data_IF_999536421986
#
_entry.id   IF_999536421986
#
_cell.length_a   1.000
_cell.length_b   1.000
_cell.length_c   1.000
_cell.angle_alpha   90.00
_cell.angle_beta   90.00
_cell.angle_gamma   90.00
#
_symmetry.space_group_name_H-M   'P 1'
#
loop_
_entity.id
_entity.type
_entity.pdbx_description
1 polymer ?
#
# COMPACT_ATOMS: atom_id res chain seq x y z
N UNK A 1 1.55 -17.77 1.66
CA UNK A 1 0.29 -18.09 0.65
C UNK A 1 0.98 -19.72 0.04
N UNK A 2 2.43 -19.40 -0.45
CA UNK A 2 2.99 -20.61 -1.26
C UNK A 2 3.12 -21.96 0.12
N UNK A 3 3.20 -22.06 0.95
CA UNK A 3 3.33 -23.57 2.32
C UNK A 3 1.89 -23.33 2.53
N UNK A 4 0.81 -22.57 2.56
CA UNK A 4 -0.52 -22.57 2.78
C UNK A 4 -1.22 -23.58 1.58
N UNK A 5 -0.84 -23.26 0.61
CA UNK A 5 -1.96 -23.43 -0.37
C UNK A 5 -1.20 -24.63 -1.36
N UNK A 6 0.02 -25.12 -1.03
CA UNK A 6 1.23 -25.86 -2.51
C UNK A 6 1.78 -26.85 -0.57
N UNK A 7 1.96 -28.26 -0.92
CA UNK A 7 2.61 -29.46 -0.52
C UNK A 7 4.44 -29.19 -0.18
N UNK A 8 4.65 -28.12 0.91
CA UNK A 8 6.33 -27.58 0.79
C UNK A 8 6.88 -28.34 2.23
N UNK A 9 8.00 -27.83 2.18
CA UNK A 9 9.10 -27.79 3.58
C UNK A 9 9.05 -26.37 3.66
N UNK A 10 8.46 -25.90 4.83
CA UNK A 10 8.07 -24.46 5.44
C UNK A 10 9.32 -24.40 5.58
N UNK A 11 10.10 -25.07 6.29
CA UNK A 11 11.83 -24.93 6.68
C UNK A 11 12.62 -23.91 5.86
N UNK A 12 13.25 -22.22 6.42
CA UNK A 12 14.11 -21.95 5.61
C UNK A 12 15.26 -22.95 5.00
N UNK A 13 15.58 -24.31 5.20
CA UNK A 13 16.59 -25.13 5.57
C UNK A 13 16.51 -25.68 3.98
N UNK A 14 14.93 -25.94 3.32
CA UNK A 14 14.48 -25.67 2.08
C UNK A 14 14.03 -24.80 1.35
N UNK A 15 14.66 -23.76 1.41
CA UNK A 15 13.93 -22.83 0.86
C UNK A 15 15.17 -21.97 -0.39
N UNK A 16 14.95 -21.87 -1.42
CA UNK A 16 16.41 -21.04 -1.92
C UNK A 16 15.76 -19.87 -3.10
N UNK A 17 16.13 -18.76 -3.20
CA UNK A 17 15.47 -17.69 -4.42
C UNK A 17 17.09 -17.50 -5.42
N UNK A 18 16.60 -17.66 -6.29
CA UNK A 18 17.40 -17.53 -7.46
C UNK A 18 16.88 -16.20 -8.53
N UNK A 19 17.96 -15.79 -9.43
CA UNK A 19 17.40 -14.47 -10.62
C UNK A 19 18.49 -14.43 -11.28
N UNK A 20 18.02 -13.67 -12.31
CA UNK A 20 18.85 -13.43 -13.32
C UNK A 20 19.09 -12.33 -14.05
N UNK A 21 19.98 -11.07 -13.96
CA UNK A 21 20.00 -9.36 -14.58
C UNK A 21 19.27 -8.86 -13.42
N UNK A 22 18.19 -8.58 -13.77
CA UNK A 22 17.48 -7.48 -12.44
C UNK A 22 16.76 -8.64 -11.48
N UNK A 23 16.62 -9.76 -12.41
CA UNK A 23 16.11 -10.93 -11.16
C UNK A 23 16.82 -11.46 -10.17
N UNK A 24 18.41 -11.53 -10.51
CA UNK A 24 19.04 -11.85 -10.33
C UNK A 24 20.00 -10.40 -8.75
N UNK A 25 19.17 -9.20 -8.85
CA UNK A 25 19.79 -7.88 -7.77
C UNK A 25 18.39 -8.26 -6.75
N UNK A 26 16.84 -8.63 -7.75
CA UNK A 26 15.80 -8.96 -6.68
C UNK A 26 16.29 -10.10 -6.07
N UNK A 27 16.45 -10.92 -6.68
CA UNK A 27 17.15 -12.53 -5.40
C UNK A 27 17.84 -11.78 -4.06
N UNK A 28 19.14 -11.07 -4.57
CA UNK A 28 19.72 -10.88 -3.84
C UNK A 28 19.20 -10.02 -2.96
N UNK A 29 18.67 -8.96 -2.98
CA UNK A 29 17.93 -7.83 -2.26
C UNK A 29 16.83 -9.00 -1.20
N UNK A 30 16.00 -9.95 -1.51
CA UNK A 30 15.37 -10.78 -0.88
C UNK A 30 15.85 -11.45 -0.08
N UNK A 31 17.25 -12.00 -0.32
CA UNK A 31 17.98 -12.99 0.81
C UNK A 31 18.23 -12.07 1.90
N UNK A 32 18.63 -11.19 1.56
CA UNK A 32 19.25 -10.13 2.14
C UNK A 32 18.63 -9.45 3.21
N UNK A 33 17.20 -9.05 3.09
CA UNK A 33 16.43 -8.24 3.32
C UNK A 33 15.75 -9.16 4.63
N UNK A 34 15.17 -10.96 4.26
CA UNK A 34 14.45 -11.75 4.64
C UNK A 34 14.96 -12.98 4.53
N UNK A 35 16.88 -12.67 5.65
CA UNK A 35 17.61 -14.32 5.64
C UNK A 35 17.08 -15.37 6.52
N UNK A 36 15.63 -15.04 7.09
CA UNK A 36 14.97 -16.36 7.98
C UNK A 36 14.53 -16.79 6.74
N UNK A 37 14.18 -16.46 5.39
CA UNK A 37 13.43 -17.24 4.77
C UNK A 37 13.74 -18.22 3.57
N UNK A 38 15.37 -17.81 3.27
CA UNK A 38 16.13 -18.55 2.35
C UNK A 38 17.76 -19.15 3.02
N UNK A 39 17.92 -20.43 2.74
CA UNK A 39 19.45 -21.19 3.11
C UNK A 39 20.03 -20.86 1.79
N UNK A 40 19.42 -20.33 0.68
CA UNK A 40 20.97 -20.29 -0.55
C UNK A 40 19.92 -19.06 -1.26
N UNK A 41 20.65 -18.08 -1.89
CA UNK A 41 20.48 -17.24 -2.83
C UNK A 41 22.04 -17.46 -3.76
N UNK A 42 20.75 -17.53 -5.36
CA UNK A 42 21.42 -17.82 -6.35
C UNK A 42 21.71 -16.75 -7.34
N UNK A 43 22.81 -15.69 -7.83
CA UNK A 43 22.72 -14.74 -8.51
C UNK A 43 23.35 -15.24 -10.21
N UNK A 44 22.31 -15.22 -11.15
CA UNK A 44 23.20 -15.15 -12.55
C UNK A 44 22.70 -14.07 -13.18
N UNK A 45 24.54 -13.23 -13.31
CA UNK A 45 24.50 -12.34 -13.89
C UNK A 45 24.11 -11.01 -13.39
N UNK A 46 23.59 -10.98 -12.51
CA UNK A 46 22.67 -9.98 -11.84
C UNK A 46 23.06 -8.19 -11.91
N UNK A 47 22.15 -7.52 -12.25
CA UNK A 47 22.54 -6.23 -12.15
C UNK A 47 22.50 -4.76 -10.84
N UNK A 48 23.75 -5.75 -10.35
CA UNK A 48 24.04 -5.41 -8.72
C UNK A 48 24.50 -3.70 -9.08
N UNK A 49 23.50 -2.93 -9.18
CA UNK A 49 23.39 -1.22 -8.93
C UNK A 49 23.65 -1.03 -7.57
N UNK A 50 24.44 -0.08 -6.81
CA UNK A 50 24.56 1.12 -5.79
C UNK A 50 23.45 2.27 -6.37
N UNK A 51 23.55 2.93 -5.36
CA UNK A 51 22.81 4.35 -5.79
C UNK A 51 22.87 5.45 -6.59
N UNK A 52 24.60 5.47 -6.26
CA UNK A 52 25.48 6.66 -7.57
C UNK A 52 25.54 5.53 -9.12
N UNK A 53 25.26 4.16 -9.52
CA UNK A 53 25.20 3.65 -10.27
C UNK A 53 23.83 4.56 -10.70
N UNK A 54 22.64 4.13 -10.14
CA UNK A 54 21.47 4.70 -10.67
C UNK A 54 20.81 5.89 -10.32
N UNK A 55 21.58 7.15 -9.66
CA UNK A 55 21.30 8.58 -10.48
C UNK A 55 22.30 8.78 -11.83
N UNK A 56 23.47 7.82 -11.93
CA UNK A 56 24.14 8.03 -13.11
C UNK A 56 23.53 8.19 -14.44
N UNK A 57 22.91 8.87 -15.57
CA UNK A 57 22.79 8.95 -16.59
C UNK A 57 23.86 7.70 -17.77
N UNK A 58 22.70 7.27 -18.15
CA UNK A 58 23.88 6.06 -19.24
C UNK A 58 23.35 6.69 -20.78
N UNK A 59 24.21 6.52 -21.73
CA UNK A 59 23.83 6.42 -22.96
C UNK A 59 22.92 5.65 -23.28
N UNK A 60 22.53 4.72 -22.94
CA UNK A 60 21.31 3.71 -23.40
C UNK A 60 20.18 3.92 -22.40
N UNK A 61 20.27 4.59 -20.82
CA UNK A 61 18.92 4.17 -19.98
C UNK A 61 19.00 5.79 -19.32
N UNK A 62 17.98 6.13 -18.66
CA UNK A 62 17.45 7.21 -17.95
C UNK A 62 18.20 6.73 -16.23
N UNK A 63 17.96 7.75 -15.50
CA UNK A 63 18.56 7.69 -14.29
C UNK A 63 17.80 6.47 -13.53
N UNK A 64 18.06 5.10 -13.16
CA UNK A 64 16.50 4.81 -12.12
C UNK A 64 16.24 5.11 -10.63
N UNK A 65 17.11 6.42 -10.36
CA UNK A 65 16.96 6.26 -9.09
C UNK A 65 15.64 7.62 -8.75
N UNK A 66 15.58 8.26 -9.64
CA UNK A 66 14.17 9.33 -9.60
C UNK A 66 12.78 8.60 -10.09
N UNK A 67 12.95 7.51 -11.28
CA UNK A 67 11.76 6.75 -11.86
C UNK A 67 11.34 5.83 -10.93
N UNK A 68 12.59 4.86 -9.96
CA UNK A 68 11.56 4.50 -9.13
C UNK A 68 11.43 4.26 -7.70
N UNK A 69 12.92 5.38 -7.26
CA UNK A 69 12.95 5.93 -6.07
C UNK A 69 11.98 7.30 -5.58
N UNK A 70 12.15 8.53 -6.70
CA UNK A 70 11.89 9.69 -6.59
C UNK A 70 12.73 10.60 -6.17
N UNK A 71 14.04 9.58 -6.92
CA UNK A 71 15.30 10.36 -6.21
C UNK A 71 15.73 10.09 -4.44
N UNK A 72 15.03 9.50 -4.04
CA UNK A 72 14.82 9.71 -2.35
C UNK A 72 15.92 8.48 -2.09
N UNK A 73 17.17 8.87 -1.74
CA UNK A 73 18.12 8.05 -1.16
C UNK A 73 17.98 7.16 -0.01
N UNK A 74 16.97 8.11 1.27
CA UNK A 74 16.74 7.55 2.31
C UNK A 74 15.94 6.07 2.07
N UNK A 75 14.61 6.28 1.31
CA UNK A 75 13.61 5.41 0.81
C UNK A 75 14.22 4.23 0.16
N UNK A 76 15.27 4.40 -0.59
CA UNK A 76 15.84 3.20 -1.29
C UNK A 76 16.83 2.15 -0.19
N UNK A 77 17.54 3.01 0.39
CA UNK A 77 18.09 2.91 2.05
C UNK A 77 17.48 1.97 2.38
N UNK A 78 16.27 2.22 3.42
CA UNK A 78 15.76 1.63 4.03
C UNK A 78 15.09 0.50 3.68
N UNK A 79 14.31 0.21 2.54
CA UNK A 79 13.41 -0.58 1.57
C UNK A 79 14.02 -1.46 0.80
N UNK A 80 14.74 -1.06 -0.09
CA UNK A 80 15.08 -1.50 -1.29
C UNK A 80 16.35 -2.03 -1.79
N UNK A 81 17.55 -1.33 -1.03
CA UNK A 81 18.74 -1.33 -1.08
C UNK A 81 19.21 -2.77 -0.41
N UNK A 82 19.88 -3.91 -1.60
CA UNK A 82 20.43 -5.14 -1.03
C UNK A 82 22.05 -4.40 -0.07
N UNK A 83 22.40 -3.60 -0.70
CA UNK A 83 24.02 -3.34 0.16
C UNK A 83 23.41 -2.66 1.68
N UNK A 84 22.31 -2.02 1.62
CA UNK A 84 21.66 -1.37 3.28
C UNK A 84 21.43 -2.48 3.91
N UNK A 85 20.96 -3.32 3.37
CA UNK A 85 20.51 -4.67 4.28
C UNK A 85 21.32 -6.06 4.28
N UNK A 86 22.34 -6.45 3.55
CA UNK A 86 23.37 -6.84 3.62
C UNK A 86 24.21 -6.57 5.12
N UNK A 87 24.84 -5.39 4.83
CA UNK A 87 25.19 -4.70 6.25
C UNK A 87 24.50 -4.61 7.65
N UNK A 88 23.04 -4.37 7.58
CA UNK A 88 22.12 -4.16 8.44
C UNK A 88 21.64 -5.88 8.87
N UNK A 89 21.65 -6.63 8.46
CA UNK A 89 21.28 -8.37 9.11
C UNK A 89 22.57 -8.82 8.68
N UNK A 90 23.91 -8.73 9.01
CA UNK A 90 25.08 -9.54 8.82
C UNK A 90 25.06 -10.30 9.45
N UNK A 91 24.57 -10.02 10.76
CA UNK A 91 24.74 -11.20 12.02
C UNK A 91 23.76 -12.59 11.31
N UNK A 92 23.00 -12.23 11.12
CA UNK A 92 21.55 -12.80 10.40
C UNK A 92 21.72 -13.97 9.67
N UNK A 93 22.78 -13.39 8.14
CA UNK A 93 23.43 -13.74 7.21
C UNK A 93 24.29 -14.89 7.07
N UNK A 94 25.61 -14.34 7.57
CA UNK A 94 26.83 -14.91 8.49
C UNK A 94 26.46 -16.21 8.81
N UNK A 95 26.90 -17.73 8.21
CA UNK A 95 27.15 -18.78 8.19
C UNK A 95 25.87 -19.34 8.32
N UNK A 96 24.46 -19.31 8.24
CA UNK A 96 23.13 -19.06 7.62
C UNK A 96 22.73 -19.51 6.22
N UNK A 97 23.03 -18.45 5.67
CA UNK A 97 22.39 -18.21 3.80
C UNK A 97 24.04 -17.90 3.11
N UNK A 98 24.00 -19.36 1.96
CA UNK A 98 24.84 -19.24 1.20
C UNK A 98 24.42 -18.53 -0.36
N UNK A 99 25.28 -17.64 -0.92
CA UNK A 99 25.52 -16.54 -2.06
C UNK A 99 26.23 -18.26 -2.83
N UNK A 100 25.70 -17.74 -4.23
CA UNK A 100 26.55 -18.71 -5.05
C UNK A 100 26.32 -17.50 -6.55
N UNK A 101 27.50 -17.00 -7.36
CA UNK A 101 27.31 -15.81 -7.95
C UNK A 101 27.85 -16.31 -9.51
N UNK A 102 26.68 -16.42 -10.27
CA UNK A 102 27.56 -16.60 -12.04
C UNK A 102 27.75 -15.79 -12.35
N UNK A 103 28.93 -15.24 -12.97
CA UNK A 103 29.53 -13.75 -14.05
C UNK A 103 29.40 -14.15 -15.26
N UNK A 104 28.67 -13.27 -15.75
CA UNK A 104 28.65 -12.79 -17.06
C UNK A 104 29.01 -11.61 -17.61
N UNK A 105 28.47 -10.77 -18.33
CA UNK A 105 29.08 -9.34 -19.28
C UNK A 105 28.84 -8.11 -17.72
N UNK A 106 28.24 -8.01 -16.82
CA UNK A 106 27.76 -7.29 -15.48
C UNK A 106 29.15 -7.66 -14.81
N UNK A 107 30.15 -8.12 -14.77
CA UNK A 107 30.90 -8.56 -13.61
C UNK A 107 31.49 -7.17 -12.91
N UNK A 108 31.17 -6.02 -13.29
CA UNK A 108 32.05 -4.94 -12.50
C UNK A 108 31.35 -4.72 -10.96
N UNK A 109 29.76 -4.82 -11.70
CA UNK A 109 28.58 -4.58 -10.61
C UNK A 109 28.52 -5.71 -9.29
N UNK A 110 28.92 -6.89 -9.86
CA UNK A 110 29.03 -8.35 -9.29
C UNK A 110 30.44 -8.16 -8.26
N UNK A 111 31.21 -7.38 -8.87
CA UNK A 111 32.64 -7.38 -8.08
C UNK A 111 32.48 -6.88 -7.05
N UNK A 112 31.91 -5.78 -7.24
CA UNK A 112 31.38 -4.88 -5.89
C UNK A 112 30.51 -5.36 -5.07
N UNK A 113 29.75 -5.83 -5.39
CA UNK A 113 28.57 -6.98 -4.46
C UNK A 113 29.52 -7.81 -3.74
N UNK A 114 30.64 -9.01 -4.46
CA UNK A 114 31.54 -10.14 -3.98
C UNK A 114 32.33 -9.23 -2.56
N UNK A 115 32.33 -8.05 -2.59
CA UNK A 115 33.75 -7.04 -2.07
C UNK A 115 33.19 -6.30 -1.09
N UNK A 116 31.51 -6.43 -1.37
CA UNK A 116 30.61 -5.70 -0.31
C UNK A 116 30.48 -7.07 1.08
N UNK A 117 29.83 -7.91 0.13
CA UNK A 117 29.91 -8.99 0.99
C UNK A 117 31.23 -9.78 2.04
N UNK A 118 32.34 -9.72 1.20
CA UNK A 118 33.57 -10.29 1.98
C UNK A 118 33.45 -9.01 3.06
N UNK A 119 33.78 -7.57 2.71
CA UNK A 119 34.38 -6.96 3.98
C UNK A 119 32.59 -7.10 5.57
N UNK A 120 31.98 -7.63 5.20
CA UNK A 120 30.86 -8.13 6.18
C UNK A 120 30.97 -9.51 6.77
N UNK A 121 31.85 -10.04 5.69
CA UNK A 121 32.66 -11.52 6.56
C UNK A 121 31.37 -12.25 5.95
N UNK A 122 30.84 -12.44 5.24
CA UNK A 122 29.70 -13.19 4.52
C UNK A 122 30.38 -14.28 3.27
N UNK A 123 30.52 -15.16 3.52
CA UNK A 123 31.06 -16.08 2.25
C UNK A 123 29.93 -15.93 0.93
N UNK A 124 30.66 -15.56 -0.54
CA UNK A 124 30.18 -15.82 -1.53
C UNK A 124 30.73 -17.04 -2.53
N UNK A 125 30.45 -18.05 -3.09
CA UNK A 125 30.76 -18.81 -4.24
C UNK A 125 30.62 -18.37 -5.37
N UNK A 126 31.92 -17.81 -5.95
CA UNK A 126 31.55 -16.42 -6.89
C UNK A 126 32.65 -17.50 -8.00
N UNK A 127 31.75 -17.54 -9.72
CA UNK A 127 31.93 -18.10 -10.37
C UNK A 127 32.20 -17.57 -11.57
N UNK A 128 33.32 -16.63 -12.19
CA UNK A 128 33.70 -16.22 -13.34
C UNK A 128 33.90 -17.11 -14.62
N UNK A 129 32.98 -16.64 -15.36
CA UNK A 129 32.37 -17.11 -16.71
C UNK A 129 33.01 -16.56 -17.86
N UNK A 130 32.81 -17.21 -19.40
CA UNK A 130 33.56 -16.48 -19.89
C UNK A 130 32.29 -15.65 -21.65
N UNK A 131 30.77 -16.36 -20.26
CA UNK A 131 29.69 -16.00 -20.98
C UNK A 131 29.49 -14.24 -21.07
N UNK A 132 28.35 -13.87 -21.73
CA UNK A 132 28.18 -12.44 -21.94
C UNK A 132 26.62 -12.96 -21.00
N UNK A 133 25.77 -11.72 -21.17
CA UNK A 133 24.90 -11.62 -20.12
C UNK A 133 23.43 -12.47 -20.85
N UNK A 134 23.45 -13.74 -20.62
CA UNK A 134 23.40 -14.79 -21.29
C UNK A 134 22.78 -16.62 -20.26
N UNK A 135 21.78 -15.96 -19.87
CA UNK A 135 21.40 -17.53 -18.62
C UNK A 135 21.68 -18.75 -19.19
N UNK A 136 21.71 -19.53 -20.25
CA UNK A 136 21.67 -20.79 -21.21
C UNK A 136 23.71 -20.97 -20.50
N UNK A 137 24.37 -20.32 -21.68
CA UNK A 137 25.61 -20.15 -20.93
C UNK A 137 26.34 -20.31 -19.63
N UNK A 138 25.61 -19.29 -18.92
CA UNK A 138 25.96 -19.37 -17.79
C UNK A 138 25.98 -20.58 -16.93
N UNK A 139 24.34 -21.55 -17.16
CA UNK A 139 24.47 -22.66 -16.77
C UNK A 139 25.34 -23.58 -17.28
N UNK A 140 25.61 -23.66 -18.53
CA UNK A 140 26.22 -24.66 -19.29
C UNK A 140 27.83 -24.51 -18.88
N UNK A 141 28.49 -23.43 -18.70
CA UNK A 141 29.54 -23.56 -18.20
C UNK A 141 29.91 -23.75 -16.57
N UNK A 142 28.73 -23.63 -15.88
CA UNK A 142 28.92 -23.75 -14.54
C UNK A 142 28.60 -24.95 -14.36
N UNK A 143 27.65 -25.90 -14.76
CA UNK A 143 27.24 -27.26 -15.03
C UNK A 143 26.40 -27.16 -13.75
N UNK A 144 26.48 -28.30 -13.00
CA UNK A 144 25.43 -29.00 -11.41
C UNK A 144 26.02 -28.33 -10.40
N UNK A 145 26.84 -27.10 -10.48
CA UNK A 145 27.68 -26.68 -9.40
C UNK A 145 26.20 -25.91 -8.64
N UNK A 146 25.58 -25.29 -8.93
CA UNK A 146 23.97 -24.43 -8.71
C UNK A 146 23.67 -26.19 -7.66
N UNK A 147 23.10 -26.72 -8.34
CA UNK A 147 22.33 -27.82 -7.90
C UNK A 147 23.09 -28.67 -6.51
N UNK A 148 23.93 -28.78 -6.61
CA UNK A 148 25.38 -29.09 -5.82
C UNK A 148 24.81 -28.66 -4.40
N UNK A 149 25.21 -26.95 -4.72
CA UNK A 149 25.02 -26.82 -3.54
C UNK A 149 23.23 -26.69 -3.16
N UNK A 150 22.95 -26.43 -3.54
CA UNK A 150 21.33 -26.92 -3.09
C UNK A 150 20.90 -27.81 -2.59
N UNK A 151 21.79 -29.18 -3.13
CA UNK A 151 21.47 -30.47 -2.66
C UNK A 151 22.07 -30.43 -1.29
N UNK A 152 23.27 -30.04 -1.05
CA UNK A 152 24.10 -30.31 0.32
C UNK A 152 23.45 -29.22 1.03
N UNK A 153 22.90 -27.94 0.60
CA UNK A 153 22.23 -27.13 1.72
C UNK A 153 20.58 -28.06 2.82
N UNK A 154 19.78 -28.76 1.63
CA UNK A 154 18.99 -29.14 1.90
C UNK A 154 19.43 -30.68 2.97
N UNK A 155 20.82 -31.42 2.49
CA UNK A 155 20.89 -32.60 3.46
C UNK A 155 21.12 -31.87 4.39
N UNK A 156 21.67 -30.90 4.95
CA UNK A 156 22.33 -30.20 6.31
C UNK A 156 21.01 -29.81 6.97
N UNK A 157 19.78 -29.08 6.14
CA UNK A 157 18.84 -29.02 6.65
C UNK A 157 17.53 -30.52 7.20
N UNK A 158 18.11 -31.56 6.70
CA UNK A 158 17.29 -32.44 6.88
C UNK A 158 17.65 -33.40 7.96
N UNK A 159 18.82 -33.25 8.52
CA UNK A 159 19.69 -34.02 9.75
C UNK A 159 19.41 -33.30 10.91
N UNK A 160 19.49 -31.71 10.64
CA UNK A 160 19.59 -30.91 11.58
C UNK A 160 18.64 -29.61 11.37
N UNK A 161 17.47 -30.11 11.53
CA UNK A 161 16.29 -28.99 10.93
C UNK A 161 16.46 -27.97 12.06
N UNK A 162 16.83 -26.61 11.86
CA UNK A 162 17.52 -25.75 12.71
C UNK A 162 16.53 -25.52 13.55
N UNK A 163 16.67 -25.54 14.94
CA UNK A 163 16.24 -25.07 15.82
C UNK A 163 16.54 -23.63 16.16
N UNK A 164 15.46 -22.82 15.52
CA UNK A 164 15.61 -21.60 15.83
C UNK A 164 13.90 -21.12 15.07
N UNK A 165 12.96 -20.45 15.86
CA UNK A 165 11.67 -20.58 15.90
C UNK A 165 11.02 -20.56 14.69
N UNK A 166 9.90 -20.88 13.65
CA UNK A 166 9.09 -20.30 13.02
C UNK A 166 9.46 -18.57 12.44
N UNK A 167 9.39 -18.57 11.40
CA UNK A 167 9.57 -17.17 11.27
C UNK A 167 8.81 -16.50 12.05
N UNK A 168 9.28 -15.57 12.88
CA UNK A 168 8.22 -14.87 13.48
C UNK A 168 8.06 -13.94 12.45
N UNK A 169 6.88 -14.00 12.00
CA UNK A 169 6.18 -12.61 11.09
C UNK A 169 6.80 -11.15 12.07
N UNK A 170 7.62 -11.11 12.25
CA UNK A 170 8.30 -9.42 12.72
C UNK A 170 7.44 -9.01 11.78
N UNK A 171 5.97 -8.59 12.17
CA UNK A 171 5.14 -8.02 11.49
C UNK A 171 5.48 -6.12 11.69
N UNK A 172 6.32 -5.99 10.64
CA UNK A 172 7.00 -4.76 10.39
C UNK A 172 6.41 -3.98 11.23
N UNK A 173 7.20 -3.10 12.02
CA UNK A 173 6.40 -1.94 13.06
C UNK A 173 5.74 -0.70 12.63
N UNK A 174 6.24 -0.65 10.78
CA UNK A 174 5.38 0.07 9.82
C UNK A 174 3.91 -0.09 9.79
N UNK A 175 3.56 0.83 10.23
CA UNK A 175 2.14 1.10 9.99
C UNK A 175 1.61 0.54 8.60
N UNK A 176 1.98 0.80 7.13
CA UNK A 176 2.44 0.70 5.77
C UNK A 176 2.42 -0.57 5.69
N UNK A 177 2.66 -1.72 6.75
CA UNK A 177 2.79 -2.97 6.60
C UNK A 177 1.45 -3.67 6.85
N UNK A 178 0.80 -3.10 7.93
CA UNK A 178 -0.62 -3.68 8.25
C UNK A 178 -1.59 -3.12 6.65
N UNK A 179 -1.29 -2.61 5.78
CA UNK A 179 -2.15 -2.26 4.37
C UNK A 179 -1.29 -3.31 3.46
N UNK A 180 -1.93 -4.43 3.62
CA UNK A 180 -1.47 -5.56 2.34
C UNK A 180 -1.55 -5.22 1.32
N UNK A 181 0.10 -5.45 0.29
CA UNK A 181 -0.52 -4.94 -1.33
C UNK A 181 -1.74 -5.97 -2.15
N UNK A 182 -2.07 -5.62 -2.93
CA UNK A 182 -3.26 -6.37 -3.92
C UNK A 182 -2.82 -5.42 -5.50
N UNK A 183 -3.18 -6.63 -6.23
CA UNK A 183 -3.46 -6.09 -7.39
C UNK A 183 -4.96 -6.67 -8.31
N UNK A 184 -6.02 -6.03 -8.99
CA UNK A 184 -7.11 -6.38 -9.31
C UNK A 184 -7.53 -5.41 -10.79
N UNK A 185 -7.59 -6.16 -11.86
CA UNK A 185 -7.55 -6.07 -13.01
C UNK A 185 -6.68 -4.64 -13.35
N UNK A 186 -5.12 -5.03 -12.89
CA UNK A 186 -4.06 -4.01 -12.74
C UNK A 186 -4.18 -2.70 -12.14
N UNK A 187 -5.69 -2.29 -11.46
CA UNK A 187 -5.76 -1.62 -11.11
C UNK A 187 -5.00 -2.03 -9.21
N UNK A 188 -4.06 -1.24 -8.85
CA UNK A 188 -3.40 -1.76 -7.48
C UNK A 188 -3.94 -0.88 -6.73
N UNK A 189 -3.88 -1.91 -5.27
CA UNK A 189 -4.94 -0.90 -3.98
C UNK A 189 -4.46 -1.70 -3.00
N UNK A 190 -4.44 -0.90 -1.98
CA UNK A 190 -4.20 -1.56 0.10
C UNK A 190 -5.19 -1.94 1.05
N UNK A 191 -4.78 -3.36 1.11
CA UNK A 191 -5.88 -3.74 2.07
C UNK A 191 -5.85 -3.72 3.54
N UNK A 192 -5.85 -3.09 4.46
CA UNK A 192 -6.04 -3.24 5.88
C UNK A 192 -7.15 -4.32 6.23
N UNK A 193 -6.81 -5.49 6.88
CA UNK A 193 -7.79 -5.99 7.64
C UNK A 193 -8.44 -5.84 8.93
N UNK A 194 -9.68 -5.74 9.72
CA UNK A 194 -9.60 -5.91 10.65
C UNK A 194 -8.50 -6.50 11.68
N UNK A 195 -8.55 -5.42 13.15
CA UNK A 195 -7.85 -6.52 14.11
C UNK A 195 -8.68 -7.34 14.64
N UNK A 196 -7.90 -8.63 14.53
CA UNK A 196 -8.68 -9.79 15.42
C UNK A 196 -9.51 -10.41 14.74
N UNK A 197 -9.67 -10.18 13.05
CA UNK A 197 -10.68 -11.41 12.13
C UNK A 197 -10.97 -12.40 12.51
N UNK A 198 -12.29 -12.59 12.68
CA UNK A 198 -13.39 -13.76 13.21
C UNK A 198 -14.09 -13.68 11.49
N UNK A 199 -14.21 -15.18 10.96
CA UNK A 199 -15.24 -14.92 9.84
C UNK A 199 -16.68 -15.40 10.39
N UNK A 200 -16.93 -14.97 11.68
CA UNK A 200 -18.49 -14.97 12.41
C UNK A 200 -19.14 -14.48 12.77
N UNK A 201 -18.31 -12.89 12.65
CA UNK A 201 -18.55 -11.28 12.18
C UNK A 201 -18.61 -11.03 11.36
N UNK A 202 -19.00 -9.94 10.95
CA UNK A 202 -19.18 -8.77 9.68
C UNK A 202 -18.55 -7.77 10.04
N UNK A 203 -17.55 -7.34 9.05
CA UNK A 203 -16.83 -6.02 9.72
C UNK A 203 -17.17 -4.75 8.59
N UNK A 204 -17.44 -3.96 8.68
CA UNK A 204 -17.56 -2.19 8.32
C UNK A 204 -15.92 -2.37 7.31
N UNK A 205 -16.39 -1.18 5.91
CA UNK A 205 -15.07 -1.23 5.14
C UNK A 205 -15.19 0.72 5.30
N UNK A 206 -13.51 1.21 5.10
CA UNK A 206 -13.70 2.00 4.89
C UNK A 206 -12.85 2.36 4.04
N UNK A 207 -13.56 2.77 2.63
CA UNK A 207 -13.04 3.29 1.45
C UNK A 207 -12.22 4.45 1.30
N UNK A 208 -10.40 4.83 1.07
CA UNK A 208 -9.90 5.39 1.62
C UNK A 208 -9.74 6.34 0.23
N UNK A 209 -9.93 7.26 -0.46
CA UNK A 209 -9.68 7.93 -1.67
C UNK A 209 -8.44 8.75 -1.39
N UNK A 210 -6.88 8.47 -2.25
CA UNK A 210 -5.63 9.26 -2.02
C UNK A 210 -6.17 10.71 -2.52
N UNK A 211 -5.37 11.87 -2.16
CA UNK A 211 -5.35 13.22 -2.98
C UNK A 211 -4.27 12.69 -4.25
N UNK A 212 -3.73 14.29 -5.08
CA UNK A 212 -3.25 14.68 -6.02
C UNK A 212 -1.82 13.70 -6.05
N UNK A 213 -0.93 13.80 -4.76
CA UNK A 213 0.15 13.41 -4.26
C UNK A 213 0.12 11.80 -4.05
N UNK A 214 -0.95 10.99 -3.97
CA UNK A 214 -1.07 9.85 -4.10
C UNK A 214 -1.19 9.11 -5.51
N UNK A 215 -1.10 9.50 -6.61
CA UNK A 215 -0.93 8.94 -7.81
C UNK A 215 0.34 8.78 -8.23
N UNK A 216 -0.16 6.94 -8.76
CA UNK A 216 0.96 6.08 -9.05
C UNK A 216 0.35 4.50 -9.95
N UNK A 217 1.09 4.24 -9.92
CA UNK A 217 1.27 2.66 -9.93
C UNK A 217 2.09 2.09 -8.77
N UNK A 218 2.74 2.14 -8.26
CA UNK A 218 3.77 1.76 -7.60
C UNK A 218 3.05 1.21 -5.73
N UNK A 219 1.36 1.03 -5.67
CA UNK A 219 0.76 0.53 -4.73
C UNK A 219 1.66 0.88 -3.32
N UNK A 220 1.43 1.74 -3.53
CA UNK A 220 2.45 2.54 -2.16
C UNK A 220 1.85 4.23 -1.56
N UNK A 221 2.51 5.35 -2.59
CA UNK A 221 1.75 6.20 -2.63
C UNK A 221 0.64 6.77 -2.25
N UNK A 222 -0.23 5.68 -2.28
CA UNK A 222 -1.99 5.93 -2.17
C UNK A 222 -1.73 6.30 -0.42
N UNK A 223 -0.93 5.39 0.20
CA UNK A 223 -0.97 5.58 1.65
C UNK A 223 -0.68 6.82 2.27
N UNK A 224 -1.55 7.51 2.74
CA UNK A 224 -1.03 8.94 3.54
C UNK A 224 -1.36 8.91 5.05
N UNK A 225 -1.01 10.01 5.53
CA UNK A 225 -1.02 10.43 6.73
C UNK A 225 -2.16 10.12 7.60
N UNK A 226 -3.28 10.07 6.78
CA UNK A 226 -5.08 9.68 7.68
C UNK A 226 -5.02 8.18 7.64
N UNK A 227 -4.60 7.49 6.60
CA UNK A 227 -4.46 5.78 6.57
C UNK A 227 -3.31 6.09 8.03
N UNK A 228 -2.19 6.34 8.08
CA UNK A 228 -1.26 6.04 9.28
C UNK A 228 -2.43 6.31 10.31
N UNK A 229 -3.43 7.21 10.56
CA UNK A 229 -4.14 7.61 11.53
C UNK A 229 -5.19 5.85 11.90
N UNK A 230 -5.76 5.94 10.69
CA UNK A 230 -6.71 5.27 10.40
C UNK A 230 -5.91 3.44 11.08
N UNK A 231 -4.70 2.98 10.80
CA UNK A 231 -3.87 2.17 11.46
C UNK A 231 -3.28 1.92 12.76
N UNK A 232 -3.68 2.98 13.59
CA UNK A 232 -3.70 3.18 14.97
C UNK A 232 -4.21 2.08 15.63
N UNK A 233 -3.60 1.49 16.64
CA UNK A 233 -3.90 0.27 17.10
C UNK A 233 -4.98 0.59 18.31
N UNK A 234 -5.15 1.69 18.98
CA UNK A 234 -5.90 1.77 19.65
C UNK A 234 -7.65 1.78 18.78
N UNK A 235 -7.68 2.75 17.52
CA UNK A 235 -8.73 2.76 16.73
C UNK A 235 -9.18 1.19 15.80
N UNK A 236 -7.90 0.96 16.08
CA UNK A 236 -8.25 -0.82 15.22
C UNK A 236 -9.05 -1.40 16.27
N UNK A 237 -8.64 -1.25 17.44
CA UNK A 237 -8.91 -2.23 18.85
C UNK A 237 -10.76 -1.72 18.79
N UNK A 238 -10.92 -0.57 18.37
CA UNK A 238 -12.12 0.21 19.14
C UNK A 238 -13.12 -0.11 18.01
N UNK A 239 -13.09 0.22 17.23
CA UNK A 239 -13.70 0.18 15.32
C UNK A 239 -13.10 -1.17 14.44
N UNK A 240 -13.18 -2.16 14.79
CA UNK A 240 -12.75 -3.61 13.76
C UNK A 240 -13.27 -3.51 12.12
N UNK A 241 -12.55 -2.94 11.26
CA UNK A 241 -13.01 -2.51 9.65
C UNK A 241 -12.02 -2.75 8.88
N UNK A 242 -11.93 -3.24 7.73
CA UNK A 242 -11.69 -3.30 6.55
C UNK A 242 -11.24 -1.88 6.32
N UNK A 243 -9.99 -1.55 6.17
CA UNK A 243 -9.47 -0.35 5.05
C UNK A 243 -9.31 -0.74 3.70
N UNK A 244 -9.59 -0.52 2.63
CA UNK A 244 -9.36 -0.50 1.03
C UNK A 244 -9.05 0.80 1.01
N UNK A 245 -7.47 1.26 0.25
CA UNK A 245 -7.09 2.32 -0.42
C UNK A 245 -6.23 1.86 -1.93
N UNK A 246 -7.39 1.86 -2.76
CA UNK A 246 -7.24 2.25 -3.92
C UNK A 246 -6.04 3.48 -4.58
N UNK A 247 -5.33 2.80 -5.56
CA UNK A 247 -4.37 3.95 -5.98
C UNK A 247 -4.81 4.08 -8.04
N UNK A 248 -4.58 5.08 -8.01
CA UNK A 248 -5.09 5.70 -9.53
C UNK A 248 -4.05 6.60 -10.03
N UNK A 249 -4.06 6.54 -11.54
CA UNK A 249 -2.91 7.54 -12.12
C UNK A 249 -3.92 8.79 -12.31
N UNK A 250 -5.13 8.63 -12.39
CA UNK A 250 -6.28 9.87 -12.70
C UNK A 250 -6.57 10.67 -12.04
N UNK A 251 -8.11 10.99 -12.39
CA UNK A 251 -8.91 11.66 -11.32
C UNK A 251 -10.14 10.22 -11.16
N UNK A 252 -10.38 9.99 -10.04
CA UNK A 252 -11.19 9.06 -9.36
C UNK A 252 -13.27 9.46 -10.56
N UNK A 253 -13.19 8.03 -11.15
CA UNK A 253 -14.70 7.83 -11.71
C UNK A 253 -15.38 6.77 -11.71
N UNK A 254 -16.42 6.42 -12.45
CA UNK A 254 -17.38 5.31 -12.25
C UNK A 254 -16.50 4.00 -12.32
N UNK A 255 -15.15 3.82 -13.12
CA UNK A 255 -14.55 2.97 -13.43
C UNK A 255 -13.89 2.48 -12.16
N UNK A 256 -13.61 3.25 -11.31
CA UNK A 256 -12.53 2.92 -10.04
C UNK A 256 -14.09 2.46 -9.00
N UNK A 257 -15.10 3.27 -8.88
CA UNK A 257 -16.64 2.59 -7.82
C UNK A 257 -16.60 0.81 -8.54
N UNK A 258 -16.81 0.65 -9.43
CA UNK A 258 -17.10 -0.54 -10.00
C UNK A 258 -15.68 -1.55 -9.72
N UNK A 259 -14.19 -1.18 -9.67
CA UNK A 259 -13.36 -1.99 -9.18
C UNK A 259 -13.31 -2.61 -7.48
N UNK A 260 -13.85 -1.02 -7.08
CA UNK A 260 -13.99 -0.69 -5.60
C UNK A 260 -15.31 -1.68 -5.37
N UNK A 261 -15.93 -1.85 -5.82
CA UNK A 261 -17.39 -2.68 -5.70
C UNK A 261 -16.58 -4.21 -5.53
N UNK A 262 -16.26 -4.53 -7.15
CA UNK A 262 -15.97 -6.03 -6.87
C UNK A 262 -15.02 -6.01 -5.74
N UNK A 263 -13.97 -5.84 -5.68
CA UNK A 263 -13.06 -6.16 -4.36
C UNK A 263 -13.77 -6.49 -3.32
N UNK A 264 -14.82 -4.74 -2.53
CA UNK A 264 -15.42 -5.43 -1.60
C UNK A 264 -16.36 -6.63 -1.57
N UNK A 265 -16.91 -6.82 -3.00
CA UNK A 265 -17.84 -7.87 -2.91
C UNK A 265 -16.85 -9.62 -2.87
N UNK A 266 -15.63 -9.33 -2.46
CA UNK A 266 -14.58 -10.71 -2.64
C UNK A 266 -14.15 -10.91 -1.46
N UNK A 267 -14.44 -9.46 -0.43
CA UNK A 267 -13.59 -10.05 0.91
C UNK A 267 -14.85 -10.56 1.81
N UNK A 268 -14.08 -11.66 2.74
CA UNK A 268 -15.28 -12.39 3.65
C UNK A 268 -15.60 -11.37 4.64
N UNK A 269 -16.40 -12.08 4.94
CA UNK A 269 -17.01 -11.10 6.40
C UNK A 269 -17.38 -10.05 6.26
N UNK A 270 -17.69 -9.27 5.60
CA UNK A 270 -18.44 -7.91 5.13
C UNK A 270 -19.08 -7.55 5.59
N UNK A 271 -20.00 -6.57 6.37
CA UNK A 271 -21.10 -5.59 6.67
C UNK A 271 -21.37 -4.76 5.46
N UNK A 272 -22.28 -5.34 4.48
CA UNK A 272 -22.35 -4.14 3.27
C UNK A 272 -23.51 -2.92 3.85
N UNK A 273 -23.88 -3.05 5.13
CA UNK A 273 -24.20 -1.65 4.92
C UNK A 273 -23.78 -1.04 5.64
N UNK A 274 -22.82 -1.09 6.12
CA UNK A 274 -21.62 0.22 6.38
C UNK A 274 -20.23 -0.03 5.55
N UNK A 275 -20.62 0.03 4.44
CA UNK A 275 -19.87 0.66 3.53
C UNK A 275 -19.59 2.70 3.45
N UNK A 276 -18.02 2.79 3.96
CA UNK A 276 -17.84 4.10 4.04
C UNK A 276 -17.36 4.42 3.27
N UNK A 277 -16.86 6.04 3.05
CA UNK A 277 -16.41 6.41 1.85
C UNK A 277 -15.64 7.64 2.42
N UNK A 278 -14.22 7.80 2.68
CA UNK A 278 -13.30 9.07 2.54
C UNK A 278 -12.12 9.21 1.67
N UNK A 279 -12.04 10.60 1.88
CA UNK A 279 -11.14 11.07 0.52
C UNK A 279 -10.60 12.92 0.65
N UNK A 280 -9.54 12.95 0.78
CA UNK A 280 -8.51 14.40 0.52
C UNK A 280 -8.44 15.05 -0.61
N UNK A 281 -8.51 16.61 -0.50
CA UNK A 281 -8.10 16.98 -1.83
C UNK A 281 -8.72 16.52 -3.42
N UNK A 282 -7.80 15.79 -4.16
CA UNK A 282 -8.47 15.11 -5.26
C UNK A 282 -9.39 13.85 -4.95
N UNK A 283 -9.05 13.21 -3.24
CA UNK A 283 -9.82 12.15 -3.19
C UNK A 283 -10.84 12.67 -2.35
N UNK A 284 -11.59 14.08 -1.74
CA UNK A 284 -12.60 14.21 -1.35
C UNK A 284 -13.38 14.70 -2.69
N UNK A 285 -12.50 15.01 -3.99
CA UNK A 285 -13.91 15.74 -5.20
C UNK A 285 -14.10 13.98 -5.71
N UNK A 286 -13.25 13.03 -5.57
CA UNK A 286 -13.74 11.87 -5.83
C UNK A 286 -14.61 11.30 -4.76
N UNK A 287 -14.73 11.01 -3.55
CA UNK A 287 -15.78 11.23 -2.55
C UNK A 287 -16.75 11.54 -3.17
N UNK A 288 -16.83 12.87 -3.77
CA UNK A 288 -18.13 13.50 -3.89
C UNK A 288 -18.73 13.08 -5.50
N UNK A 289 -17.97 12.76 -6.23
CA UNK A 289 -17.93 12.42 -7.89
C UNK A 289 -19.29 10.80 -7.52
N UNK A 290 -17.98 9.80 -6.70
CA UNK A 290 -18.51 8.15 -6.38
C UNK A 290 -19.87 8.58 -5.72
N UNK A 291 -20.05 8.90 -4.72
CA UNK A 291 -21.25 8.81 -4.38
C UNK A 291 -22.58 9.29 -5.05
N UNK A 292 -22.32 10.23 -5.65
CA UNK A 292 -23.83 11.11 -6.64
C UNK A 292 -23.92 9.98 -7.92
N UNK A 293 -22.47 8.71 -8.58
CA UNK A 293 -22.94 7.89 -9.02
C UNK A 293 -23.35 6.43 -8.73
N UNK A 294 -23.79 6.23 -7.44
CA UNK A 294 -24.62 5.46 -6.73
C UNK A 294 -25.02 5.94 -5.62
N UNK A 295 -26.12 6.55 -5.14
CA UNK A 295 -26.01 6.88 -3.97
C UNK A 295 -26.77 5.78 -3.03
N UNK A 296 -27.08 4.97 -3.23
CA UNK A 296 -27.12 3.74 -2.31
C UNK A 296 -26.90 3.25 -2.13
N UNK A 297 -25.33 3.06 -2.30
CA UNK A 297 -24.50 2.07 -2.18
C UNK A 297 -23.18 2.17 -0.79
N UNK A 298 -23.33 3.73 -0.14
CA UNK A 298 -22.24 4.00 0.82
C UNK A 298 -22.93 4.49 2.12
N UNK A 299 -23.16 4.11 3.41
CA UNK A 299 -23.80 4.33 4.64
C UNK A 299 -23.20 5.78 5.02
N UNK A 300 -21.97 5.92 4.70
CA UNK A 300 -21.80 7.75 5.01
C UNK A 300 -20.74 7.93 4.19
N UNK A 301 -20.43 9.42 4.12
CA UNK A 301 -19.17 9.75 3.49
C UNK A 301 -18.43 11.34 3.95
N UNK A 302 -17.16 11.05 3.96
CA UNK A 302 -16.33 11.79 4.59
C UNK A 302 -15.14 12.93 3.74
N UNK A 303 -15.95 14.03 2.58
CA UNK A 303 -15.10 14.44 2.11
C UNK A 303 -14.14 15.28 2.68
N UNK A 304 -13.04 15.52 2.47
CA UNK A 304 -12.32 16.66 2.44
C UNK A 304 -11.32 17.50 1.26
N UNK A 305 -11.58 18.77 1.78
CA UNK A 305 -11.07 19.58 0.85
C UNK A 305 -11.31 19.40 -0.64
N UNK A 306 -12.29 18.66 -1.15
CA UNK A 306 -12.86 18.10 -2.09
C UNK A 306 -13.76 18.66 -2.90
N UNK A 307 -14.29 20.08 -2.92
CA UNK A 307 -15.62 20.82 -3.52
C UNK A 307 -14.94 21.62 -5.29
N UNK A 308 -13.66 21.09 -5.77
CA UNK A 308 -13.45 21.41 -6.43
C UNK A 308 -11.89 22.75 -6.55
N UNK A 309 -11.14 22.51 -8.10
CA UNK A 309 -10.43 23.87 -8.02
C UNK A 309 -11.29 24.79 -8.19
N UNK A 310 -10.65 26.29 -8.05
CA UNK A 310 -11.45 27.76 -8.64
C UNK A 310 -11.54 27.44 -9.98
N UNK A 311 -10.66 26.55 -10.93
CA UNK A 311 -11.54 26.21 -12.46
C UNK A 311 -12.37 25.06 -12.80
N UNK A 312 -12.67 24.40 -11.75
CA UNK A 312 -13.55 23.05 -12.04
C UNK A 312 -14.96 24.00 -12.24
N UNK A 313 -15.79 23.20 -13.00
CA UNK A 313 -16.80 23.51 -13.12
C UNK A 313 -18.08 22.90 -12.29
N UNK A 314 -18.98 23.48 -12.34
CA UNK A 314 -20.09 22.52 -10.71
C UNK A 314 -20.33 21.06 -10.78
N UNK A 315 -20.35 20.12 -10.44
CA UNK A 315 -19.73 18.73 -10.36
C UNK A 315 -20.84 18.14 -9.55
N UNK A 316 -21.21 18.67 -8.17
CA UNK A 316 -21.56 18.29 -6.91
C UNK A 316 -23.51 18.65 -7.31
N UNK A 317 -24.67 17.89 -7.51
CA UNK A 317 -25.70 18.11 -7.02
C UNK A 317 -26.14 17.71 -5.60
N UNK A 318 -26.29 18.62 -5.35
CA UNK A 318 -27.23 18.33 -3.57
C UNK A 318 -28.37 17.51 -3.56
N UNK A 319 -29.11 17.14 -4.74
CA UNK A 319 -30.13 16.89 -4.55
C UNK A 319 -30.26 15.03 -4.40
N UNK A 320 -28.94 14.74 -5.08
CA UNK A 320 -28.69 13.48 -5.14
C UNK A 320 -27.92 12.52 -3.94
N UNK A 321 -27.85 13.52 -2.72
CA UNK A 321 -27.02 12.93 -1.77
C UNK A 321 -27.39 13.48 -0.31
N UNK A 322 -28.30 14.44 -0.70
CA UNK A 322 -29.66 14.94 0.50
C UNK A 322 -29.50 14.52 1.60
N UNK A 323 -29.90 12.72 0.97
CA UNK A 323 -30.09 11.74 2.07
C UNK A 323 -28.67 11.15 2.80
N UNK A 324 -27.91 11.14 2.10
CA UNK A 324 -26.19 10.43 2.72
C UNK A 324 -26.13 11.08 3.72
N UNK A 325 -25.68 10.64 5.15
CA UNK A 325 -25.05 11.33 6.21
C UNK A 325 -23.42 11.63 5.43
N UNK A 326 -23.09 12.91 5.72
CA UNK A 326 -21.84 13.47 4.90
C UNK A 326 -21.41 14.20 5.91
N UNK A 327 -20.26 14.30 6.44
CA UNK A 327 -19.39 14.86 7.03
C UNK A 327 -18.33 15.79 6.17
N UNK A 328 -18.17 16.39 6.11
CA UNK A 328 -16.98 17.10 4.93
C UNK A 328 -16.28 18.18 5.84
N UNK A 329 -15.38 17.99 5.64
CA UNK A 329 -13.75 18.98 6.34
C UNK A 329 -13.17 19.70 5.07
N UNK A 330 -13.21 21.36 5.19
CA UNK A 330 -12.26 22.26 5.19
C UNK A 330 -11.49 23.18 5.84
N UNK A 331 -10.33 23.28 5.22
CA UNK A 331 -9.33 25.06 6.06
C UNK A 331 -10.26 26.05 5.60
N UNK A 332 -10.12 27.37 6.16
CA UNK A 332 -10.73 28.80 5.69
C UNK A 332 -9.72 29.13 5.14
N UNK A 333 -8.48 29.08 4.95
CA UNK A 333 -7.59 28.87 4.20
C UNK A 333 -6.83 28.60 3.04
N UNK A 334 -7.65 27.60 2.83
CA UNK A 334 -7.45 27.06 1.93
C UNK A 334 -7.20 27.61 0.36
N UNK A 335 -5.85 27.99 -0.61
CA UNK A 335 -5.54 28.01 -1.62
C UNK A 335 -5.67 27.36 -2.99
N UNK A 336 -6.01 26.27 -2.73
CA UNK A 336 -5.80 25.40 -3.79
C UNK A 336 -7.54 24.87 -4.14
N UNK A 337 -8.37 24.38 -3.41
CA UNK A 337 -9.45 24.22 -3.13
C UNK A 337 -10.43 24.93 -2.64
N UNK A 338 -11.01 26.40 -3.09
CA UNK A 338 -11.87 27.21 -2.13
C UNK A 338 -12.79 26.72 -1.55
N UNK A 339 -12.71 27.12 -0.48
CA UNK A 339 -13.45 27.03 0.58
C UNK A 339 -15.13 27.30 0.69
N UNK A 340 -15.38 28.73 -0.36
CA UNK A 340 -16.63 29.12 -1.02
C UNK A 340 -17.74 27.96 -1.96
N UNK A 341 -16.73 27.34 -2.19
CA UNK A 341 -17.63 26.04 -2.93
C UNK A 341 -18.21 24.79 -2.29
N UNK A 342 -17.64 24.56 -0.58
CA UNK A 342 -17.69 23.66 0.47
C UNK A 342 -19.13 24.82 0.70
N UNK A 343 -19.01 25.87 1.02
CA UNK A 343 -19.88 26.91 1.74
C UNK A 343 -21.38 26.92 0.90
N UNK A 344 -21.14 26.94 -0.46
CA UNK A 344 -22.07 27.21 -1.33
C UNK A 344 -23.09 25.34 -1.19
N UNK A 345 -21.95 24.40 -1.39
CA UNK A 345 -22.93 23.12 -1.06
C UNK A 345 -23.36 22.77 0.17
N UNK A 346 -23.44 23.41 1.08
CA UNK A 346 -23.78 23.21 2.60
C UNK A 346 -24.96 23.71 2.42
N UNK A 347 -24.84 25.60 2.00
CA UNK A 347 -26.10 26.24 1.85
C UNK A 347 -26.87 25.29 1.28
N UNK A 348 -26.75 24.99 -0.42
CA UNK A 348 -27.47 23.91 -0.72
C UNK A 348 -28.34 23.03 -0.04
N UNK A 349 -27.79 22.22 0.67
CA UNK A 349 -28.12 21.20 1.23
C UNK A 349 -28.50 21.68 2.54
N UNK A 350 -28.47 23.00 3.48
CA UNK A 350 -29.51 23.75 3.80
C UNK A 350 -30.87 23.61 3.60
N UNK A 351 -30.64 24.23 2.32
CA UNK A 351 -32.32 24.72 1.59
C UNK A 351 -32.83 23.02 1.68
N UNK A 352 -32.41 21.88 1.20
CA UNK A 352 -32.93 20.34 1.13
C UNK A 352 -32.96 19.88 2.11
N UNK A 353 -33.00 20.37 3.42
CA UNK A 353 -32.65 19.72 5.07
C UNK A 353 -31.82 18.47 4.89
N UNK A 354 -31.04 18.37 4.45
CA UNK A 354 -29.80 17.08 3.80
C UNK A 354 -28.98 16.78 4.86
N UNK A 355 -28.77 15.87 5.26
CA UNK A 355 -27.62 15.23 6.41
C UNK A 355 -26.43 15.16 6.26
N UNK A 356 -26.02 16.58 6.22
CA UNK A 356 -24.34 17.15 5.85
C UNK A 356 -24.05 18.08 7.26
N UNK A 357 -22.68 17.57 7.59
CA UNK A 357 -21.96 18.30 8.87
C UNK A 357 -21.18 19.03 8.17
N UNK A 358 -20.44 20.41 8.62
CA UNK A 358 -19.76 21.10 7.50
C UNK A 358 -18.65 21.56 8.97
N UNK A 359 -17.32 20.66 9.20
CA UNK A 359 -16.27 20.79 9.63
C UNK A 359 -15.21 22.13 9.31
N UNK A 360 -15.41 23.03 9.45
CA UNK A 360 -13.94 24.18 9.33
C UNK A 360 -12.93 24.50 9.79
N UNK A 361 -11.48 24.65 9.82
CA UNK A 361 -10.65 24.94 10.90
C UNK A 361 -10.26 26.59 10.47
N UNK A 362 -10.08 27.47 11.27
CA UNK A 362 -9.83 28.77 11.12
C UNK A 362 -8.17 28.67 11.15
N UNK A 363 -7.69 29.70 9.59
CA UNK A 363 -6.30 29.67 9.75
C UNK A 363 -5.33 28.44 8.99
N UNK A 364 -6.38 27.31 8.75
CA UNK A 364 -5.70 26.21 7.91
C UNK A 364 -5.80 26.25 6.40
N UNK A 365 -4.87 25.77 5.97
CA UNK A 365 -4.98 25.84 4.50
C UNK A 365 -5.31 24.81 4.04
N UNK A 366 -4.70 24.25 3.01
CA UNK A 366 -4.87 23.19 2.14
C UNK A 366 -5.13 21.39 2.90
N UNK A 367 -4.22 21.28 4.09
CA UNK A 367 -3.57 20.22 4.27
C UNK A 367 -4.30 19.81 5.68
N UNK A 368 -5.73 19.51 5.26
CA UNK A 368 -6.45 19.02 6.84
C UNK A 368 -6.88 17.57 6.73
N UNK A 369 -6.29 16.72 6.16
CA UNK A 369 -6.78 15.64 6.13
C UNK A 369 -6.67 14.72 7.12
N UNK A 370 -5.40 14.91 7.76
CA UNK A 370 -4.82 14.49 9.16
C UNK A 370 -6.41 14.76 10.11
N UNK A 371 -6.63 15.89 10.25
CA UNK A 371 -7.36 16.37 11.30
C UNK A 371 -9.24 15.73 11.07
N UNK A 372 -9.42 15.37 9.88
CA UNK A 372 -10.86 15.00 9.31
C UNK A 372 -10.88 13.09 10.43
N UNK A 373 -9.58 12.62 10.88
CA UNK A 373 -9.49 11.15 11.34
C UNK A 373 -9.62 11.58 12.90
N UNK A 374 -9.03 12.68 13.24
CA UNK A 374 -8.92 12.78 14.91
C UNK A 374 -10.43 13.54 15.09
N UNK A 375 -11.27 13.94 14.41
CA UNK A 375 -12.83 14.46 14.32
C UNK A 375 -12.63 16.22 14.45
N UNK A 376 -13.74 16.72 14.86
CA UNK A 376 -14.04 18.33 14.64
C UNK A 376 -13.00 19.39 16.17
N UNK A 377 -12.10 18.12 17.02
CA UNK A 377 -11.11 19.22 17.76
C UNK A 377 -10.46 20.16 17.61
N UNK A 378 -10.70 21.02 17.97
CA UNK A 378 -10.24 23.12 17.18
C UNK A 378 -10.58 23.35 15.87
N UNK A 379 -12.38 22.16 15.43
CA UNK A 379 -12.70 23.01 14.48
C UNK A 379 -14.25 23.70 14.60
N UNK A 380 -14.92 24.37 13.88
CA UNK A 380 -16.17 24.63 14.08
C UNK A 380 -17.08 23.66 12.81
N UNK A 381 -18.06 23.16 13.71
CA UNK A 381 -19.23 22.01 12.81
C UNK A 381 -20.39 22.56 12.72
N UNK A 382 -20.79 23.05 11.31
CA UNK A 382 -22.42 23.04 11.26
C UNK A 382 -23.20 21.91 11.07
N UNK A 383 -24.16 21.98 10.69
CA UNK A 383 -25.22 20.99 11.06
C UNK A 383 -26.37 21.48 9.79
N UNK A 384 -26.47 21.20 8.23
CA UNK A 384 -27.72 21.60 8.12
C UNK A 384 -28.79 21.24 8.11
N UNK A 385 -29.07 20.04 9.07
CA UNK A 385 -30.71 19.81 9.40
C UNK A 385 -30.73 19.09 10.72
N UNK A 386 -31.96 19.15 11.15
CA UNK A 386 -31.76 18.17 12.34
C UNK A 386 -31.82 16.63 11.86
N UNK A 387 -31.37 16.25 10.99
CA UNK A 387 -31.48 15.24 10.74
C UNK A 387 -29.82 14.57 10.85
N UNK A 388 -28.58 15.45 10.87
CA UNK A 388 -27.75 15.76 11.41
C UNK A 388 -27.04 15.13 12.79
N UNK A 389 -26.44 13.36 12.75
CA UNK A 389 -26.58 13.11 13.88
C UNK A 389 -25.35 13.99 14.71
N UNK A 390 -25.50 14.32 15.71
CA UNK A 390 -24.50 15.36 16.65
C UNK A 390 -23.30 14.74 17.35
N UNK A 391 -22.87 13.73 17.02
CA UNK A 391 -21.55 12.78 17.47
C UNK A 391 -20.78 13.21 17.33
N UNK A 392 -19.65 14.25 18.00
CA UNK A 392 -18.61 15.10 17.38
C UNK A 392 -17.13 14.30 17.91
N UNK A 393 -17.19 12.75 17.49
CA UNK A 393 -15.98 12.30 17.56
C UNK A 393 -16.53 11.21 15.91
N UNK A 394 -15.10 11.96 15.11
CA UNK A 394 -15.30 11.54 13.73
C UNK A 394 -15.70 9.87 13.63
N UNK A 395 -14.71 9.17 14.21
CA UNK A 395 -15.03 7.67 14.08
C UNK A 395 -16.33 7.19 14.84
N UNK A 396 -16.69 7.43 16.10
CA UNK A 396 -17.53 7.42 16.22
C UNK A 396 -19.07 7.55 15.98
N UNK A 397 -19.28 8.59 14.49
CA UNK A 397 -20.36 9.22 14.25
C UNK A 397 -19.72 8.09 13.27
N UNK A 398 -19.09 7.69 12.34
CA UNK A 398 -18.85 6.78 11.44
C UNK A 398 -19.34 5.50 11.23
N UNK A 399 -19.09 5.20 12.35
CA UNK A 399 -19.28 3.41 12.98
C UNK A 399 -20.42 3.65 13.02
N UNK A 400 -21.70 4.71 13.73
CA UNK A 400 -23.04 4.90 14.09
C UNK A 400 -23.73 4.44 12.95
N UNK A 401 -23.24 5.15 11.05
CA UNK A 401 -24.53 5.04 10.30
C UNK A 401 -24.17 3.77 9.52
N UNK A 402 -25.53 3.46 9.07
CA UNK A 402 -25.57 1.65 8.82
C UNK A 402 -26.83 3.07 7.64
N UNK A 403 -26.49 1.86 6.00
CA UNK A 403 -27.74 2.08 5.11
C UNK A 403 -28.74 1.66 5.69
N UNK A 404 -29.99 2.37 5.49
CA UNK A 404 -30.96 1.98 5.45
C UNK A 404 -31.83 0.78 4.92
N UNK A 405 -32.26 0.06 4.98
CA UNK A 405 -32.81 -1.26 4.41
C UNK A 405 -34.01 -0.18 3.74
N UNK A 406 -33.36 -0.26 2.19
CA UNK A 406 -34.64 0.37 1.25
C UNK A 406 -34.99 -1.17 0.88
N UNK A 407 -36.24 -1.78 1.31
CA UNK A 407 -37.03 -2.51 1.05
C UNK A 407 -37.85 -1.96 0.27
N UNK A 408 -37.47 -1.02 -1.07
CA UNK A 408 -38.88 -0.76 -1.84
C UNK A 408 -37.33 -0.17 -3.35
N UNK A 409 -36.88 -1.20 -4.06
CA UNK A 409 -36.52 -1.34 -5.69
C UNK A 409 -36.44 -2.50 -6.06
N UNK A 410 -37.02 -3.45 -5.98
CA UNK A 410 -37.83 -4.25 -6.78
C UNK A 410 -39.09 -3.64 -7.44
N UNK A 411 -39.14 -3.76 -8.38
CA UNK A 411 -39.85 -3.36 -9.43
C UNK A 411 -40.33 -1.38 -9.24
N UNK A 412 -40.34 -1.54 -10.92
CA UNK A 412 -40.53 -0.03 -11.55
C UNK A 412 -39.38 0.44 -11.83
N UNK A 413 -38.28 1.31 -13.20
CA UNK A 413 -39.24 1.28 -14.18
C UNK A 413 -38.00 0.87 -15.12
#
# INVERSE_FOLDING_TARGET
WVDANYNTKASRGFRVIQGMSMGGYGASLLAVKFPELFSVCINYDGAMWNWENMTRKSRKWQPVAPVMFDNDKTYYERNSSPWAFATLNKNKIKGRLQFRTLVGSLGSGLQKWRDHLNSLDIEMDYVETKCRHNLQCLHEQAGDGSFRLMTKQFAKAAVAPDQLPDPVTKVSEDWVDLYEPHVDDATPYRLMKPMGFDSNKRYPVIVSLHGGGGRGADNRKQLRDWNKLLADKQRRSDHPCYVLAPQTTRLWNASDLKNIKRVIAGLPAVDMDRIYILGHSMGGHGTYILIQIDPGYFAAAAPSAGSGLHKTGEFIDASLIKDLPIWSFHGDRDKVCPIERGQKLFAEMKKLEGNMKFTTWAGDGHGVAKKMITGSDNGSTQLSSDRCDGETEFMKWLFAQKRLDNQQNSEKQ
#
